data_IF_154926769166
#
_entry.id   IF_154926769166
#
_cell.length_a   1.000
_cell.length_b   1.000
_cell.length_c   1.000
_cell.angle_alpha   90.00
_cell.angle_beta   90.00
_cell.angle_gamma   90.00
#
_symmetry.space_group_name_H-M   'P 1'
#
loop_
_entity.id
_entity.type
_entity.pdbx_description
1 polymer ?
#
# COMPACT_ATOMS: atom_id res chain seq x y z
N UNK A 1 8.46 -15.44 45.96
CA UNK A 1 7.45 -16.39 44.77
C UNK A 1 6.74 -15.03 44.04
N UNK A 2 6.22 -13.75 44.39
CA UNK A 2 6.17 -12.94 43.96
C UNK A 2 6.91 -12.30 42.84
N UNK A 3 8.18 -12.40 43.08
CA UNK A 3 9.26 -11.90 41.97
C UNK A 3 9.28 -12.63 40.73
N UNK A 4 9.18 -13.71 41.06
CA UNK A 4 9.47 -14.62 40.07
C UNK A 4 8.38 -14.87 39.12
N UNK A 5 6.63 -14.65 39.71
CA UNK A 5 5.51 -14.65 39.02
C UNK A 5 5.54 -13.49 37.87
N UNK A 6 6.31 -12.52 38.57
CA UNK A 6 6.56 -10.67 37.36
C UNK A 6 6.99 -11.27 36.64
N UNK A 7 8.09 -12.04 36.80
CA UNK A 7 9.12 -11.83 35.48
C UNK A 7 8.06 -13.22 34.62
N UNK A 8 7.82 -14.41 34.82
CA UNK A 8 6.94 -14.80 33.85
C UNK A 8 5.76 -13.77 33.19
N UNK A 9 4.79 -13.28 34.18
CA UNK A 9 4.09 -12.74 33.64
C UNK A 9 4.83 -11.42 32.02
N UNK A 10 5.48 -11.08 32.51
CA UNK A 10 6.44 -10.14 31.82
C UNK A 10 7.30 -10.96 30.58
N UNK A 11 7.80 -11.95 30.63
CA UNK A 11 8.23 -12.71 29.74
C UNK A 11 7.21 -12.98 29.02
N UNK A 12 6.11 -13.64 29.42
CA UNK A 12 4.73 -14.15 29.19
C UNK A 12 3.96 -13.24 27.40
N UNK A 13 4.27 -11.68 28.18
CA UNK A 13 3.33 -10.27 27.29
C UNK A 13 4.51 -9.99 26.68
N UNK A 14 5.78 -10.05 26.46
CA UNK A 14 6.96 -9.43 25.65
C UNK A 14 6.75 -10.76 24.44
N UNK A 15 6.50 -11.63 24.69
CA UNK A 15 6.22 -13.32 23.81
C UNK A 15 4.82 -12.52 22.68
N UNK A 16 3.81 -12.28 23.29
CA UNK A 16 2.52 -11.97 22.85
C UNK A 16 2.57 -10.73 21.92
N UNK A 17 3.78 -10.13 22.28
CA UNK A 17 3.78 -8.26 21.93
C UNK A 17 4.63 -8.55 20.04
N UNK A 18 5.33 -9.99 19.93
CA UNK A 18 6.06 -10.55 19.12
C UNK A 18 4.77 -10.97 18.13
N UNK A 19 3.79 -11.13 17.98
CA UNK A 19 2.81 -11.92 17.80
C UNK A 19 2.79 -11.70 16.28
N UNK A 20 2.52 -12.93 15.75
CA UNK A 20 1.62 -13.37 14.24
C UNK A 20 2.58 -12.49 12.88
N UNK A 21 3.88 -11.53 13.13
CA UNK A 21 4.02 -10.89 11.89
C UNK A 21 4.55 -12.04 10.63
N UNK A 22 4.70 -13.36 11.19
CA UNK A 22 4.65 -14.68 10.33
C UNK A 22 3.15 -14.44 8.78
N UNK A 23 2.47 -14.33 9.46
CA UNK A 23 1.12 -14.32 8.69
C UNK A 23 1.25 -12.86 7.99
N UNK A 24 1.58 -11.96 8.28
CA UNK A 24 1.77 -10.43 7.54
C UNK A 24 2.31 -10.83 6.47
N UNK A 25 3.47 -11.13 6.81
CA UNK A 25 4.88 -10.80 5.97
C UNK A 25 4.85 -12.57 5.22
N UNK A 26 4.20 -13.40 5.15
CA UNK A 26 3.52 -14.53 4.62
C UNK A 26 2.60 -13.56 3.52
N UNK A 27 1.57 -13.43 3.92
CA UNK A 27 0.68 -12.19 2.87
C UNK A 27 1.39 -11.30 1.76
N UNK A 28 2.61 -10.59 2.39
CA UNK A 28 3.45 -10.00 0.86
C UNK A 28 4.22 -11.22 0.48
N UNK A 29 4.56 -11.93 1.00
CA UNK A 29 5.85 -12.86 0.10
C UNK A 29 5.14 -13.33 -0.61
N UNK A 30 4.03 -14.34 -0.51
CA UNK A 30 3.05 -14.67 -1.79
C UNK A 30 2.74 -14.46 -3.32
N UNK A 31 2.73 -12.62 -2.82
CA UNK A 31 2.27 -11.76 -3.68
C UNK A 31 3.43 -11.07 -4.37
N UNK A 32 4.59 -11.61 -3.83
CA UNK A 32 6.18 -10.37 -4.18
C UNK A 32 5.65 -10.11 -5.89
N UNK A 33 6.08 -11.36 -6.82
CA UNK A 33 5.76 -11.21 -8.13
C UNK A 33 4.43 -10.01 -8.76
N UNK A 34 3.47 -10.33 -7.92
CA UNK A 34 2.32 -9.66 -8.49
C UNK A 34 2.67 -7.88 -8.10
N UNK A 35 2.70 -7.57 -6.96
CA UNK A 35 3.36 -6.27 -6.39
C UNK A 35 4.56 -5.83 -7.04
N UNK A 36 5.79 -6.30 -7.33
CA UNK A 36 6.39 -5.93 -8.68
C UNK A 36 5.69 -5.27 -9.92
N UNK A 37 5.04 -6.18 -10.40
CA UNK A 37 4.42 -6.19 -11.73
C UNK A 37 4.04 -4.79 -11.82
N UNK A 38 3.40 -4.93 -10.38
CA UNK A 38 2.17 -3.62 -10.89
C UNK A 38 3.09 -1.98 -10.20
N UNK A 39 4.38 -2.51 -9.33
CA UNK A 39 4.80 -0.98 -9.04
C UNK A 39 5.78 -0.99 -10.22
N UNK A 40 6.07 -2.12 -11.07
CA UNK A 40 7.00 -1.54 -12.60
C UNK A 40 6.06 -1.00 -13.36
N UNK A 41 4.82 -1.65 -13.75
CA UNK A 41 4.00 -1.00 -14.73
C UNK A 41 3.53 0.70 -14.44
N UNK A 42 3.67 0.86 -13.10
CA UNK A 42 2.97 2.18 -12.37
C UNK A 42 4.21 3.28 -12.60
N UNK A 43 5.29 3.04 -12.55
CA UNK A 43 6.76 3.17 -13.08
C UNK A 43 7.02 3.22 -14.54
N UNK A 44 6.44 2.57 -15.04
CA UNK A 44 6.15 2.62 -16.44
C UNK A 44 5.61 3.38 -17.13
N UNK A 45 4.39 3.58 -16.87
CA UNK A 45 3.54 4.35 -16.67
C UNK A 45 3.62 5.84 -16.91
N UNK A 46 4.05 6.26 -15.62
CA UNK A 46 4.89 7.72 -15.10
C UNK A 46 4.07 8.85 -15.26
N UNK A 47 2.53 8.86 -14.74
CA UNK A 47 1.50 9.63 -15.19
C UNK A 47 1.49 10.59 -13.89
N UNK A 48 1.44 12.21 -14.10
CA UNK A 48 1.57 12.53 -12.98
C UNK A 48 0.23 13.24 -12.11
N UNK A 49 0.19 14.12 -11.10
CA UNK A 49 -1.01 14.29 -10.50
C UNK A 49 -2.16 14.65 -11.03
N UNK A 50 -3.13 14.21 -10.97
CA UNK A 50 -4.32 14.47 -11.31
C UNK A 50 -4.55 13.67 -12.52
N UNK A 51 -3.63 12.58 -13.33
CA UNK A 51 -3.95 12.06 -14.52
C UNK A 51 -3.56 10.46 -14.38
N UNK A 52 -3.41 10.33 -13.24
CA UNK A 52 -2.92 8.68 -12.91
C UNK A 52 -4.22 7.60 -13.55
N UNK A 53 -4.56 7.89 -14.52
CA UNK A 53 -5.82 6.97 -14.44
C UNK A 53 -5.50 5.11 -14.52
N UNK A 54 -4.20 5.03 -15.38
CA UNK A 54 -3.45 3.83 -15.45
C UNK A 54 -3.30 2.96 -14.10
N UNK A 55 -2.56 4.14 -13.35
CA UNK A 55 -2.08 3.30 -12.08
C UNK A 55 -2.44 3.50 -11.00
N UNK A 56 -3.91 4.19 -10.61
CA UNK A 56 -5.26 4.43 -9.78
C UNK A 56 -5.86 3.06 -10.37
N UNK A 57 -6.25 2.77 -11.61
CA UNK A 57 -6.65 1.17 -11.98
C UNK A 57 -6.07 0.17 -11.32
N UNK A 58 -4.82 0.22 -11.52
CA UNK A 58 -3.85 -1.12 -11.09
C UNK A 58 -4.10 -1.13 -9.74
N UNK A 59 -4.59 -0.36 -8.84
CA UNK A 59 -4.11 -0.28 -7.13
C UNK A 59 -5.67 -0.56 -7.25
N UNK A 60 -6.81 -0.06 -7.87
CA UNK A 60 -7.78 -0.74 -7.67
C UNK A 60 -8.32 -1.84 -8.04
N UNK A 61 -8.15 -2.03 -9.03
CA UNK A 61 -8.06 -3.71 -9.29
C UNK A 61 -7.52 -5.12 -8.18
N UNK A 62 -6.04 -4.28 -7.79
CA UNK A 62 -5.31 -5.16 -6.72
C UNK A 62 -6.73 -4.86 -5.21
N UNK A 63 -6.95 -4.09 -5.15
CA UNK A 63 -7.51 -4.06 -3.71
C UNK A 63 -8.96 -4.50 -4.19
N UNK A 64 -9.71 -4.78 -5.10
CA UNK A 64 -10.94 -5.08 -5.55
C UNK A 64 -10.89 -6.73 -5.92
N UNK A 65 -9.75 -6.94 -6.20
CA UNK A 65 -9.85 -8.37 -6.20
C UNK A 65 -9.32 -9.28 -4.37
N UNK A 66 -8.82 -8.54 -3.47
CA UNK A 66 -8.90 -8.84 -2.55
C UNK A 66 -9.73 -8.27 -1.69
N UNK A 67 -10.94 -8.45 -2.05
CA UNK A 67 -12.56 -7.96 -1.05
C UNK A 67 -12.67 -6.33 -0.72
N UNK A 68 -11.69 -5.38 -1.45
CA UNK A 68 -12.18 -4.29 -0.86
C UNK A 68 -13.55 -3.43 -1.69
N UNK A 69 -13.82 -3.05 -0.89
CA UNK A 69 -15.07 -2.02 -1.51
C UNK A 69 -14.28 -1.05 -2.06
N UNK A 70 -14.91 -0.22 -3.44
CA UNK A 70 -13.81 0.89 -3.78
C UNK A 70 -15.32 2.11 -4.38
N UNK A 71 -14.47 3.05 -3.69
CA UNK A 71 -14.96 4.72 -4.02
C UNK A 71 -14.29 5.30 -4.65
N UNK A 72 -14.49 5.93 -6.00
CA UNK A 72 -13.80 6.63 -6.67
C UNK A 72 -14.22 8.20 -6.69
N UNK A 73 -13.22 8.58 -7.04
CA UNK A 73 -13.37 10.00 -7.06
C UNK A 73 -13.65 10.86 -6.11
N UNK A 74 -13.05 10.55 -5.32
CA UNK A 74 -13.25 10.85 -3.93
C UNK A 74 -12.67 12.35 -3.95
N UNK A 75 -13.21 13.48 -2.84
CA UNK A 75 -12.69 14.62 -2.73
C UNK A 75 -12.77 15.86 -4.22
N UNK A 76 -13.42 14.88 -5.23
CA UNK A 76 -13.24 15.85 -6.57
C UNK A 76 -12.21 15.24 -7.32
N UNK A 77 -11.33 14.66 -6.72
CA UNK A 77 -10.06 14.38 -7.71
C UNK A 77 -10.06 12.88 -8.70
N UNK A 78 -10.64 12.92 -9.97
CA UNK A 78 -10.68 11.64 -10.63
C UNK A 78 -10.47 10.37 -10.25
N UNK A 79 -8.93 10.98 -9.69
CA UNK A 79 -7.78 9.39 -9.80
C UNK A 79 -7.57 9.06 -8.39
N UNK A 80 -8.08 9.76 -7.59
CA UNK A 80 -8.36 9.89 -5.92
C UNK A 80 -9.66 8.44 -5.55
N UNK A 81 -8.97 7.68 -4.87
CA UNK A 81 -10.07 6.59 -4.23
C UNK A 81 -9.83 5.97 -2.68
N UNK A 82 -10.95 5.58 -2.61
CA UNK A 82 -10.79 5.26 -1.04
C UNK A 82 -10.87 3.56 -1.08
N UNK A 83 -10.27 2.70 -0.42
CA UNK A 83 -10.46 1.16 -0.85
C UNK A 83 -11.11 0.37 1.00
N UNK A 84 -12.42 -0.04 1.59
CA UNK A 84 -12.22 -0.26 2.49
C UNK A 84 -12.77 -1.83 2.61
N UNK A 85 -12.25 -1.84 3.68
CA UNK A 85 -12.36 -3.94 4.05
C UNK A 85 -12.94 -3.27 5.66
N UNK A 86 -14.56 -4.00 5.98
CA UNK A 86 -15.11 -3.29 6.95
C UNK A 86 -15.71 -4.52 7.88
N UNK A 87 -14.95 -4.86 9.33
CA UNK A 87 -15.50 -6.07 10.15
C UNK A 87 -16.03 -5.65 11.53
N UNK A 88 -16.52 -4.26 11.10
CA UNK A 88 -16.38 -3.21 12.62
C UNK A 88 -15.50 -2.22 13.18
N UNK A 89 -15.33 -2.03 14.47
CA UNK A 89 -14.53 -2.34 15.09
C UNK A 89 -13.75 -0.57 14.35
N UNK A 90 -12.34 -0.20 15.44
CA UNK A 90 -11.61 0.84 14.78
C UNK A 90 -11.54 0.99 13.66
N UNK A 91 -11.31 2.31 12.87
CA UNK A 91 -10.64 2.65 11.36
C UNK A 91 -9.10 2.88 11.62
N UNK A 92 -8.70 2.23 10.54
CA UNK A 92 -7.11 2.41 10.61
C UNK A 92 -7.28 3.08 9.01
N UNK A 93 -6.20 4.20 8.59
CA UNK A 93 -6.26 4.42 7.39
C UNK A 93 -5.06 4.19 7.10
N UNK A 94 -4.55 4.22 5.62
CA UNK A 94 -3.06 3.85 5.44
C UNK A 94 -3.48 4.36 3.78
N UNK A 95 -1.98 5.20 3.68
CA UNK A 95 -2.23 6.49 2.70
C UNK A 95 -1.48 5.50 1.55
N UNK A 96 -1.46 5.53 0.47
CA UNK A 96 -0.77 5.10 -0.92
C UNK A 96 -0.71 6.56 -1.95
N UNK A 97 0.59 6.57 -2.41
CA UNK A 97 0.64 7.34 -3.61
C UNK A 97 1.40 6.94 -4.58
N UNK A 98 0.91 7.38 -5.74
CA UNK A 98 1.33 6.93 -7.58
C UNK A 98 1.53 7.80 -8.59
N UNK A 99 1.86 9.11 -8.22
CA UNK A 99 2.14 10.06 -9.12
C UNK A 99 3.65 9.98 -9.57
N UNK A 100 3.84 10.45 -10.27
CA UNK A 100 5.15 10.42 -11.01
C UNK A 100 5.21 12.43 -10.99
N UNK A 101 6.42 12.40 -10.94
CA UNK A 101 7.24 14.19 -10.78
C UNK A 101 7.05 14.65 -12.22
N UNK A 102 7.14 15.56 -12.75
CA UNK A 102 7.58 15.84 -13.83
C UNK A 102 8.67 16.72 -14.35
N UNK A 103 9.40 16.26 -15.24
CA UNK A 103 10.50 16.97 -15.29
C UNK A 103 12.09 15.79 -15.14
N UNK A 104 11.32 14.61 -14.08
CA UNK A 104 12.39 13.87 -14.04
C UNK A 104 12.35 12.49 -14.71
N UNK A 105 11.90 12.74 -15.79
CA UNK A 105 12.53 11.10 -16.28
C UNK A 105 13.70 10.38 -16.81
N UNK A 106 13.67 9.38 -15.88
CA UNK A 106 14.98 8.35 -15.38
C UNK A 106 14.54 7.21 -16.66
N UNK A 107 15.94 6.66 -16.99
CA UNK A 107 15.98 5.20 -17.44
C UNK A 107 16.40 4.43 -16.07
N UNK A 108 16.75 2.83 -16.18
CA UNK A 108 17.25 2.13 -15.02
C UNK A 108 18.98 2.39 -15.10
N UNK A 109 19.40 3.14 -15.63
CA UNK A 109 20.67 3.28 -15.88
C UNK A 109 21.44 3.91 -14.73
N UNK A 110 22.49 3.77 -13.82
CA UNK A 110 22.84 4.49 -13.28
C UNK A 110 23.61 6.15 -13.22
N UNK A 111 23.52 6.36 -14.96
CA UNK A 111 24.08 7.58 -15.24
C UNK A 111 22.13 8.10 -15.83
N UNK A 112 22.83 9.99 -15.54
CA UNK A 112 21.67 10.53 -15.56
C UNK A 112 21.26 10.12 -17.05
N UNK A 113 20.10 9.69 -17.28
CA UNK A 113 19.33 9.42 -18.87
C UNK A 113 18.51 9.12 -19.08
N UNK A 114 17.36 10.34 -19.94
CA UNK A 114 15.72 10.62 -20.09
C UNK A 114 15.23 8.74 -20.62
N UNK A 115 14.84 8.56 -20.04
CA UNK A 115 13.55 7.70 -21.12
C UNK A 115 13.04 8.33 -22.80
N UNK A 116 13.07 7.77 -23.23
CA UNK A 116 12.24 8.05 -24.31
C UNK A 116 10.78 8.51 -23.75
N UNK A 117 9.68 9.55 -24.90
CA UNK A 117 8.67 9.55 -24.69
C UNK A 117 7.61 9.39 -23.54
N UNK A 118 8.79 9.87 -22.76
CA UNK A 118 7.80 10.65 -21.20
C UNK A 118 9.35 11.37 -21.09
N UNK A 119 8.20 12.56 -19.90
CA UNK A 119 9.05 13.57 -19.30
C UNK A 119 8.76 13.60 -17.79
N UNK A 120 8.20 12.50 -17.30
CA UNK A 120 8.20 12.71 -15.97
C UNK A 120 8.35 11.02 -15.59
N UNK A 121 8.78 10.98 -14.15
CA UNK A 121 9.03 9.73 -13.69
C UNK A 121 9.10 10.03 -12.16
N UNK A 122 9.49 8.58 -11.56
CA UNK A 122 8.93 8.05 -10.36
C UNK A 122 10.38 8.43 -9.21
N UNK A 123 10.98 9.77 -9.60
CA UNK A 123 12.17 10.32 -8.01
C UNK A 123 11.69 9.74 -6.90
N UNK A 124 10.66 9.89 -6.66
CA UNK A 124 9.99 10.16 -4.67
C UNK A 124 9.59 8.93 -4.84
N UNK A 125 9.24 7.82 -5.89
CA UNK A 125 9.11 5.96 -5.50
C UNK A 125 7.63 5.82 -5.13
N UNK A 126 6.83 6.81 -5.82
CA UNK A 126 5.25 6.73 -5.52
C UNK A 126 5.22 5.13 -6.23
N UNK A 127 5.61 5.17 -7.29
CA UNK A 127 4.95 3.44 -7.65
C UNK A 127 5.58 2.63 -6.45
N UNK A 128 6.60 3.01 -5.99
CA UNK A 128 6.57 1.51 -4.40
C UNK A 128 5.95 1.96 -3.89
N UNK A 129 5.61 3.28 -3.59
CA UNK A 129 4.55 3.21 -1.98
C UNK A 129 3.48 3.10 -2.22
N UNK A 130 2.60 3.35 -2.96
CA UNK A 130 1.11 2.90 -3.63
C UNK A 130 0.82 1.52 -3.27
N UNK A 131 1.90 0.85 -3.88
CA UNK A 131 1.67 -0.65 -4.19
C UNK A 131 2.24 -1.49 -2.23
N UNK A 132 3.29 -0.81 -1.92
CA UNK A 132 3.70 -1.66 -0.69
C UNK A 132 2.28 -1.10 0.62
N UNK A 133 1.74 0.14 0.37
CA UNK A 133 0.82 0.87 1.22
C UNK A 133 -0.56 -0.18 0.93
N UNK A 134 -0.97 -0.39 -0.20
CA UNK A 134 -1.67 -2.03 -0.86
C UNK A 134 -1.28 -2.90 -0.49
N UNK A 135 -0.56 -3.57 -0.30
CA UNK A 135 -0.10 -4.87 0.53
C UNK A 135 -0.20 -4.67 1.61
N UNK A 136 0.04 -3.80 2.31
CA UNK A 136 0.40 -3.71 4.25
C UNK A 136 -1.57 -4.09 4.27
N UNK A 137 -2.02 -2.81 3.30
CA UNK A 137 -3.75 -3.00 3.63
C UNK A 137 -4.42 -4.78 3.65
N UNK A 138 -4.12 -5.15 2.16
CA UNK A 138 -4.16 -6.98 2.38
C UNK A 138 -3.56 -7.19 3.46
N UNK A 139 -2.66 -7.39 3.90
CA UNK A 139 -2.24 -8.15 4.88
C UNK A 139 -2.60 -7.78 6.30
N UNK A 140 -3.34 -7.06 6.71
CA UNK A 140 -3.91 -6.66 7.56
C UNK A 140 -5.20 -6.90 7.98
N UNK A 141 -5.97 -6.84 6.27
CA UNK A 141 -7.03 -7.72 5.78
C UNK A 141 -7.38 -9.22 6.31
N UNK A 142 -6.06 -9.82 5.81
CA UNK A 142 -6.06 -10.95 6.24
C UNK A 142 -5.90 -11.89 7.33
N UNK A 143 -5.33 -10.79 8.33
CA UNK A 143 -4.94 -10.57 9.36
C UNK A 143 -6.30 -10.69 10.49
N UNK A 144 -7.50 -9.51 9.70
CA UNK A 144 -8.14 -9.33 10.45
C UNK A 144 -8.68 -10.90 10.48
N UNK A 145 -8.98 -11.23 9.34
CA UNK A 145 -9.81 -12.36 8.91
C UNK A 145 -9.59 -13.84 9.32
N UNK A 146 -8.23 -14.15 10.03
CA UNK A 146 -7.21 -15.16 10.25
C UNK A 146 -7.68 -15.12 11.95
N UNK A 147 -7.81 -14.24 12.62
CA UNK A 147 -7.96 -13.24 13.79
C UNK A 147 -9.27 -13.71 14.59
N UNK A 148 -10.52 -13.66 13.86
CA UNK A 148 -12.00 -13.26 13.91
C UNK A 148 -12.12 -11.92 14.79
N UNK A 149 -11.11 -10.85 14.14
CA UNK A 149 -10.96 -9.52 15.31
C UNK A 149 -11.60 -8.54 14.29
N UNK A 150 -12.66 -7.84 14.81
CA UNK A 150 -12.93 -6.80 14.52
C UNK A 150 -12.02 -5.59 14.19
N UNK A 151 -12.14 -4.62 13.17
CA UNK A 151 -11.33 -3.46 12.26
C UNK A 151 -12.17 -3.18 11.07
N UNK A 152 -11.44 -2.25 10.78
CA UNK A 152 -12.08 -1.38 9.37
C UNK A 152 -10.60 -0.97 8.93
N UNK A 153 -10.52 -1.73 7.57
CA UNK A 153 -9.12 -1.20 6.81
C UNK A 153 -9.62 0.07 6.03
N UNK A 154 -8.96 1.19 6.03
CA UNK A 154 -9.58 2.16 4.60
C UNK A 154 -7.81 2.28 3.77
N UNK A 155 -7.49 1.94 3.10
CA UNK A 155 -6.71 2.58 1.74
C UNK A 155 -6.84 3.82 0.91
N UNK A 156 -6.43 4.69 1.30
CA UNK A 156 -6.54 6.13 0.47
C UNK A 156 -5.87 6.15 -0.18
N UNK A 157 -6.24 6.54 -1.68
CA UNK A 157 -5.30 6.11 -2.77
C UNK A 157 -5.36 7.86 -3.49
N UNK A 158 -4.24 8.92 -3.67
CA UNK A 158 -4.29 9.92 -3.97
C UNK A 158 -3.17 9.97 -4.57
N UNK A 159 -3.21 10.88 -5.58
CA UNK A 159 -2.13 12.20 -5.98
C UNK A 159 -1.67 13.14 -5.22
N UNK A 160 -0.25 13.16 -4.58
CA UNK A 160 0.24 13.71 -3.81
C UNK A 160 0.57 15.35 -4.39
N UNK A 161 0.07 16.28 -4.93
CA UNK A 161 0.69 17.88 -5.87
C UNK A 161 1.41 17.75 -5.03
N UNK A 162 2.91 17.81 -5.64
CA UNK A 162 3.79 18.90 -5.22
C UNK A 162 3.70 20.06 -6.10
N UNK A 163 3.05 20.85 -5.11
CA UNK A 163 3.20 22.41 -5.63
C UNK A 163 4.69 22.67 -5.29
#
# INVERSE_FOLDING_TARGET
>A
MVKRIMTFVLIYFCFNAFGNNKLLLNSIEKRTAEYSKIAKNIWEYAEVGYKEEKSSKELINLLEKNGFKINKGVAGIPTAFVAEYNRGGSVIGILGEYDALPGLSQTTSTKKTKREGTNSGHACGHNLFGVASAAAAISIKEWLDDSKKEGTVRFYGLSLIHI
#
